data_IF_251102287034
#
_entry.id   IF_251102287034
#
_cell.length_a   1.000
_cell.length_b   1.000
_cell.length_c   1.000
_cell.angle_alpha   90.00
_cell.angle_beta   90.00
_cell.angle_gamma   90.00
#
_symmetry.space_group_name_H-M   'P 1'
#
loop_
_entity.id
_entity.type
_entity.pdbx_description
1 polymer ?
#
# COMPACT_ATOMS: atom_id res chain seq x y z
N UNK A 1 15.54 5.02 12.98
CA UNK A 1 13.83 5.51 13.57
C UNK A 1 13.73 4.19 14.28
N UNK A 2 12.57 4.81 15.29
CA UNK A 2 12.16 4.35 16.26
C UNK A 2 10.58 3.82 15.42
N UNK A 3 10.73 2.11 15.63
CA UNK A 3 9.87 1.37 15.22
C UNK A 3 7.98 1.66 15.44
N UNK A 4 7.85 2.81 15.94
CA UNK A 4 6.78 3.12 16.98
C UNK A 4 6.34 4.47 16.12
N UNK A 5 6.82 5.01 15.80
CA UNK A 5 6.89 6.69 15.04
C UNK A 5 6.56 6.21 13.93
N UNK A 6 6.96 5.37 13.08
CA UNK A 6 6.28 4.61 11.90
C UNK A 6 4.96 3.84 11.95
N UNK A 7 4.86 3.56 12.81
CA UNK A 7 3.15 2.58 13.42
C UNK A 7 2.29 4.05 13.22
N UNK A 8 2.35 5.08 13.61
CA UNK A 8 1.87 5.87 13.89
C UNK A 8 1.47 6.59 13.07
N UNK A 9 2.19 6.76 11.91
CA UNK A 9 1.69 7.06 10.26
C UNK A 9 0.47 6.36 9.41
N UNK A 10 0.68 4.93 10.18
CA UNK A 10 -0.54 4.28 9.34
C UNK A 10 -1.59 4.58 10.01
N UNK A 11 -1.81 4.75 11.60
CA UNK A 11 -3.27 4.91 12.24
C UNK A 11 -3.56 6.37 12.00
N UNK A 12 -2.73 7.38 11.81
CA UNK A 12 -2.91 8.88 10.62
C UNK A 12 -3.78 8.76 9.34
N UNK A 13 -2.80 7.90 8.86
CA UNK A 13 -3.64 7.56 7.42
C UNK A 13 -4.78 6.77 7.41
N UNK A 14 -5.06 5.83 8.14
CA UNK A 14 -6.60 5.28 8.49
C UNK A 14 -7.46 6.01 9.16
N UNK A 15 -7.01 6.98 10.22
CA UNK A 15 -8.20 8.35 10.24
C UNK A 15 -8.52 9.04 8.92
N UNK A 16 -7.52 9.57 8.33
CA UNK A 16 -7.95 10.32 7.33
C UNK A 16 -8.62 9.28 5.97
N UNK A 17 -8.45 8.28 6.16
CA UNK A 17 -9.17 7.50 5.63
C UNK A 17 -10.63 7.27 5.73
N UNK A 18 -10.60 6.99 6.70
CA UNK A 18 -12.47 6.91 7.65
C UNK A 18 -13.07 8.26 7.75
N UNK A 19 -12.13 9.22 7.83
CA UNK A 19 -12.43 10.91 7.75
C UNK A 19 -13.20 10.91 6.50
N UNK A 20 -12.75 10.89 5.60
CA UNK A 20 -13.33 11.15 4.25
C UNK A 20 -14.24 10.34 3.65
N UNK A 21 -14.36 9.32 4.27
CA UNK A 21 -15.45 7.91 3.80
C UNK A 21 -16.77 8.53 4.85
N UNK A 22 -16.51 8.78 6.10
CA UNK A 22 -17.59 9.36 6.83
C UNK A 22 -18.19 10.52 6.01
N UNK A 23 -17.21 11.34 5.22
CA UNK A 23 -18.21 12.34 4.66
C UNK A 23 -18.75 12.06 3.25
N UNK A 24 -18.53 11.07 2.70
CA UNK A 24 -18.79 10.26 1.62
C UNK A 24 -18.10 10.08 0.13
N UNK A 25 -16.57 10.50 0.20
CA UNK A 25 -15.77 11.01 -0.66
C UNK A 25 -15.92 9.94 -1.60
N UNK A 26 -15.42 8.61 -0.32
CA UNK A 26 -15.75 7.23 -1.57
C UNK A 26 -16.56 6.06 -0.47
N UNK A 27 -16.86 5.14 -1.30
CA UNK A 27 -17.46 4.05 -0.75
C UNK A 27 -16.57 2.90 0.66
N UNK A 28 -16.44 3.08 1.64
CA UNK A 28 -15.28 1.52 2.11
C UNK A 28 -16.05 1.49 3.22
N UNK A 29 -16.84 0.16 3.16
CA UNK A 29 -17.86 -0.81 4.64
C UNK A 29 -16.84 -1.47 5.75
N UNK A 30 -15.15 -1.74 5.42
CA UNK A 30 -14.09 -1.63 6.12
C UNK A 30 -13.31 -0.78 7.04
N UNK A 31 -13.64 0.39 6.43
CA UNK A 31 -12.08 1.01 7.22
C UNK A 31 -12.54 1.97 8.63
N UNK A 32 -14.18 1.60 8.68
CA UNK A 32 -14.26 2.07 10.01
C UNK A 32 -14.50 1.14 10.76
N UNK A 33 -13.96 -0.60 11.02
CA UNK A 33 -13.52 -1.25 11.52
C UNK A 33 -11.94 -1.17 12.39
N UNK A 34 -11.00 -0.31 11.16
CA UNK A 34 -9.87 0.01 11.66
C UNK A 34 -10.06 1.07 12.50
N UNK A 35 -10.69 2.43 12.45
CA UNK A 35 -11.08 3.49 12.75
C UNK A 35 -12.51 4.16 13.02
N UNK A 36 -13.15 3.09 14.13
CA UNK A 36 -14.46 3.46 14.27
C UNK A 36 -14.70 5.10 14.39
N UNK A 37 -13.89 5.78 15.09
CA UNK A 37 -14.12 7.60 15.75
C UNK A 37 -12.85 7.96 14.57
N UNK A 38 -13.03 8.46 13.19
CA UNK A 38 -11.96 9.34 13.06
C UNK A 38 -12.25 10.56 13.43
N UNK A 39 -11.06 11.46 13.66
CA UNK A 39 -10.66 12.74 13.79
C UNK A 39 -10.92 13.80 12.50
N UNK A 40 -11.43 15.10 12.77
CA UNK A 40 -11.73 15.48 11.46
C UNK A 40 -10.78 16.07 10.61
N UNK A 41 -10.61 16.29 9.90
CA UNK A 41 -9.10 16.45 8.92
C UNK A 41 -9.83 17.43 7.90
N UNK A 42 -8.89 18.50 7.91
CA UNK A 42 -9.17 20.11 6.47
C UNK A 42 -10.30 19.37 5.04
N UNK A 43 -10.68 19.98 4.21
CA UNK A 43 -11.00 19.47 2.79
C UNK A 43 -9.98 19.24 2.31
N UNK A 44 -9.30 19.75 1.92
CA UNK A 44 -7.91 19.79 1.05
C UNK A 44 -7.31 18.37 1.74
N UNK A 45 -6.99 18.11 2.59
CA UNK A 45 -6.58 16.82 3.30
C UNK A 45 -7.42 15.55 2.61
N UNK A 46 -8.70 15.96 2.87
CA UNK A 46 -10.22 14.75 2.68
C UNK A 46 -9.73 14.67 0.95
N UNK A 47 -9.57 15.62 0.27
CA UNK A 47 -9.57 15.61 -0.94
C UNK A 47 -8.53 14.97 -1.79
N UNK A 48 -7.32 14.99 -0.78
CA UNK A 48 -5.54 14.60 -1.36
C UNK A 48 -6.17 12.96 -1.22
N UNK A 49 -6.72 12.81 0.14
CA UNK A 49 -7.02 11.37 0.61
C UNK A 49 -7.83 10.93 -0.71
N UNK A 50 -8.76 11.36 -1.22
CA UNK A 50 -9.27 10.83 -2.00
C UNK A 50 -9.08 10.37 -3.56
N UNK A 51 -8.23 11.08 -3.67
CA UNK A 51 -7.21 11.00 -5.29
C UNK A 51 -6.32 10.10 -5.17
N UNK A 52 -5.58 10.27 -3.84
CA UNK A 52 -4.86 8.94 -3.55
C UNK A 52 -5.38 7.66 -3.47
N UNK A 53 -6.27 7.46 -3.01
CA UNK A 53 -7.44 6.27 -2.46
C UNK A 53 -8.04 5.88 -4.32
N UNK A 54 -7.94 6.73 -4.95
CA UNK A 54 -9.26 6.16 -6.19
C UNK A 54 -8.09 6.23 -7.19
N UNK A 55 -6.88 6.85 -7.29
CA UNK A 55 -5.21 6.12 -8.08
C UNK A 55 -5.32 4.64 -8.03
N UNK A 56 -5.10 4.66 -6.68
CA UNK A 56 -4.43 3.03 -6.38
C UNK A 56 -5.99 1.76 -6.72
N UNK A 57 -6.86 2.08 -6.44
CA UNK A 57 -7.83 1.22 -7.14
C UNK A 57 -8.02 1.61 -8.53
N UNK A 58 -8.27 2.09 -9.46
CA UNK A 58 -8.10 2.58 -10.44
C UNK A 58 -7.14 2.00 -11.25
N UNK A 59 -6.01 1.65 -10.43
CA UNK A 59 -4.78 1.31 -11.60
C UNK A 59 -4.39 0.07 -11.19
N UNK A 60 -5.01 -0.77 -9.85
CA UNK A 60 -4.80 -1.95 -9.57
C UNK A 60 -6.15 -2.60 -10.20
N UNK A 61 -7.65 -1.86 -10.09
CA UNK A 61 -8.05 -2.53 -11.43
C UNK A 61 -8.03 -3.15 -12.56
N UNK A 62 -7.45 -1.87 -12.95
CA UNK A 62 -7.13 -2.22 -14.66
C UNK A 62 -5.84 -3.04 -15.07
N UNK A 63 -5.18 -2.77 -13.80
CA UNK A 63 -3.94 -4.09 -13.87
C UNK A 63 -4.35 -5.54 -13.99
N UNK A 64 -5.41 -5.87 -13.08
CA UNK A 64 -6.10 -6.81 -13.19
C UNK A 64 -6.79 -7.38 -14.63
N UNK A 65 -7.57 -6.13 -14.58
CA UNK A 65 -8.30 -6.42 -15.69
C UNK A 65 -7.45 -6.92 -17.27
N UNK A 66 -6.45 -5.77 -17.34
CA UNK A 66 -5.64 -6.18 -18.86
C UNK A 66 -4.62 -7.55 -18.52
N UNK A 67 -4.51 -7.94 -17.28
CA UNK A 67 -4.05 -9.55 -17.18
C UNK A 67 -5.49 -10.52 -17.23
N UNK A 68 -6.81 -10.33 -17.05
CA UNK A 68 -7.16 -11.31 -17.41
C UNK A 68 -7.63 -11.89 -16.01
N UNK A 69 -7.15 -11.06 -14.66
CA UNK A 69 -7.62 -12.03 -13.62
C UNK A 69 -6.13 -13.11 -13.14
N UNK A 70 -5.04 -12.89 -14.35
CA UNK A 70 -3.88 -14.01 -14.29
C UNK A 70 -2.94 -13.04 -13.99
N UNK A 71 -2.67 -12.87 -13.20
CA UNK A 71 -1.79 -11.26 -11.52
C UNK A 71 -1.82 -11.42 -10.54
N UNK A 72 -0.69 -10.76 -10.30
CA UNK A 72 -0.34 -10.99 -8.27
C UNK A 72 -0.15 -9.36 -8.45
N UNK A 73 -0.81 -9.23 -7.13
CA UNK A 73 -0.21 -8.09 -6.42
C UNK A 73 0.20 -8.10 -4.73
N UNK A 74 1.07 -7.42 -4.72
CA UNK A 74 1.87 -6.76 -3.84
C UNK A 74 2.01 -5.57 -3.10
N UNK A 75 1.57 -5.83 -1.79
CA UNK A 75 1.06 -4.16 -1.50
C UNK A 75 2.07 -4.44 -0.22
N UNK A 76 2.93 -3.23 -0.18
CA UNK A 76 3.93 -2.87 0.77
C UNK A 76 3.75 -2.01 1.61
N UNK A 77 3.71 -2.55 3.07
CA UNK A 77 3.66 -1.15 3.85
C UNK A 77 1.73 -0.60 3.88
N UNK A 78 0.94 -1.99 3.89
CA UNK A 78 -0.16 -2.39 3.91
C UNK A 78 -0.96 -1.37 4.71
N UNK A 79 -0.50 -1.53 5.83
CA UNK A 79 -1.00 -0.70 7.42
C UNK A 79 -2.48 -1.85 7.56
N UNK A 80 -3.49 -1.02 7.78
CA UNK A 80 -4.76 -1.07 7.68
C UNK A 80 -5.46 -0.89 6.10
N UNK A 81 -4.78 -1.12 5.13
CA UNK A 81 -5.77 -1.04 3.88
C UNK A 81 -6.56 -2.34 3.91
N UNK A 82 -8.02 -1.36 2.62
CA UNK A 82 -8.83 -2.30 2.61
C UNK A 82 -8.95 -2.44 1.49
N UNK A 83 -8.30 -1.88 0.32
CA UNK A 83 -8.53 -2.07 -1.14
C UNK A 83 -8.82 -3.78 -1.65
N UNK A 84 -7.76 -4.98 -1.02
CA UNK A 84 -8.27 -6.33 -1.27
C UNK A 84 -9.73 -6.55 -1.38
N UNK A 85 -10.61 -6.06 -0.01
CA UNK A 85 -12.02 -5.78 0.41
C UNK A 85 -13.24 -5.69 -0.80
N UNK A 86 -12.76 -4.49 -1.01
CA UNK A 86 -13.32 -3.17 -1.62
C UNK A 86 -13.26 -4.28 -3.61
N UNK A 87 -11.95 -4.74 -4.15
CA UNK A 87 -11.67 -5.50 -5.34
C UNK A 87 -12.34 -7.03 -5.19
N UNK A 88 -12.75 -7.40 -3.83
CA UNK A 88 -13.52 -8.54 -3.96
C UNK A 88 -15.02 -8.51 -3.63
N UNK A 89 -15.29 -7.21 -3.55
CA UNK A 89 -16.71 -6.73 -3.68
C UNK A 89 -17.02 -6.58 -4.96
N UNK A 90 -16.40 -6.07 -5.84
CA UNK A 90 -16.26 -6.12 -7.51
C UNK A 90 -15.95 -7.36 -8.16
N UNK A 91 -15.88 -8.13 -7.73
CA UNK A 91 -15.08 -9.26 -8.05
C UNK A 91 -14.03 -9.53 -8.82
N UNK A 92 -13.21 -8.19 -8.51
CA UNK A 92 -12.06 -8.27 -9.19
C UNK A 92 -10.73 -8.63 -8.67
N UNK A 93 -10.57 -9.52 -8.23
CA UNK A 93 -9.46 -10.03 -7.45
C UNK A 93 -8.61 -10.50 -8.12
N UNK A 94 -7.23 -10.38 -8.31
CA UNK A 94 -6.17 -10.98 -9.08
C UNK A 94 -6.15 -12.67 -8.08
N UNK A 95 -5.32 -13.59 -8.80
CA UNK A 95 -4.31 -14.50 -8.28
C UNK A 95 -4.13 -15.20 -7.18
N UNK A 96 -3.24 -13.97 -6.61
CA UNK A 96 -3.03 -13.64 -5.61
C UNK A 96 -2.56 -12.27 -5.24
N UNK A 97 -3.22 -12.22 -3.59
CA UNK A 97 -3.06 -10.72 -3.27
C UNK A 97 -2.23 -10.93 -2.22
N UNK A 98 -0.79 -9.72 -1.87
CA UNK A 98 -0.44 -10.10 -0.67
C UNK A 98 0.00 -8.63 -0.02
N UNK A 99 -0.49 -8.35 1.33
CA UNK A 99 0.16 -6.95 2.73
C UNK A 99 1.27 -8.08 3.12
N UNK A 100 2.25 -6.99 3.23
CA UNK A 100 3.54 -6.95 3.89
C UNK A 100 3.68 -5.58 5.02
N UNK A 101 3.92 -5.52 6.03
CA UNK A 101 3.74 -4.66 6.68
C UNK A 101 4.91 -4.96 8.23
N UNK A 102 5.35 -4.28 8.88
CA UNK A 102 6.05 -4.76 9.98
C UNK A 102 5.32 -5.84 10.89
N UNK A 103 5.96 -6.23 11.80
CA UNK A 103 5.09 -7.42 13.04
C UNK A 103 4.33 -6.90 13.87
N UNK A 104 4.02 -5.47 13.65
CA UNK A 104 3.58 -5.03 15.36
C UNK A 104 1.57 -4.57 14.49
N UNK A 105 1.76 -3.98 12.74
CA UNK A 105 1.18 -3.85 11.91
C UNK A 105 0.44 -5.18 11.86
N UNK A 106 0.99 -5.98 10.95
CA UNK A 106 0.54 -7.17 10.99
C UNK A 106 -0.18 -7.58 12.06
N UNK A 107 0.05 -7.77 12.90
CA UNK A 107 -0.98 -8.58 14.12
C UNK A 107 -2.08 -7.58 14.12
N UNK A 108 -0.92 -6.24 14.69
CA UNK A 108 -3.07 -5.28 14.64
C UNK A 108 -3.92 -5.87 13.92
N UNK A 109 -3.76 -5.63 12.81
CA UNK A 109 -4.65 -6.01 11.27
C UNK A 109 -5.08 -8.08 11.57
N UNK A 110 -4.57 -8.49 11.68
CA UNK A 110 -5.05 -9.95 12.16
C UNK A 110 -6.09 -10.23 13.22
N UNK A 111 -5.63 -9.63 14.22
CA UNK A 111 -6.34 -9.24 15.28
C UNK A 111 -7.51 -8.58 15.14
N UNK A 112 -7.70 -7.30 14.81
CA UNK A 112 -8.75 -7.04 13.42
C UNK A 112 -9.58 -7.44 12.76
N UNK A 113 -9.13 -8.51 12.17
CA UNK A 113 -9.55 -9.12 11.25
C UNK A 113 -10.43 -10.19 12.13
N UNK A 114 -10.21 -10.89 12.78
CA UNK A 114 -10.42 -11.94 13.63
C UNK A 114 -11.41 -11.59 14.44
N UNK A 115 -11.34 -10.60 14.65
CA UNK A 115 -12.73 -10.29 15.77
C UNK A 115 -14.13 -9.31 15.27
N UNK A 116 -13.43 -8.54 13.63
CA UNK A 116 -14.54 -8.00 12.83
C UNK A 116 -15.32 -8.85 12.51
N UNK A 117 -16.88 -9.06 12.65
CA UNK A 117 -17.81 -9.82 11.71
C UNK A 117 -18.06 -9.47 10.62
N UNK A 118 -18.00 -8.47 9.63
CA UNK A 118 -18.15 -8.13 8.41
C UNK A 118 -16.56 -8.17 7.64
N UNK A 119 -15.67 -8.30 8.34
CA UNK A 119 -14.57 -8.71 7.84
C UNK A 119 -14.09 -10.04 7.94
N UNK A 120 -14.76 -11.11 8.82
CA UNK A 120 -14.77 -12.26 8.49
C UNK A 120 -15.77 -12.58 7.23
N UNK A 121 -17.03 -12.21 7.27
CA UNK A 121 -18.19 -12.90 5.95
C UNK A 121 -17.82 -12.13 4.43
N UNK A 122 -16.83 -11.27 4.92
CA UNK A 122 -15.98 -11.03 3.53
C UNK A 122 -15.19 -11.59 3.44
N UNK A 123 -13.60 -12.67 4.21
CA UNK A 123 -12.84 -13.36 3.95
C UNK A 123 -13.66 -14.79 3.78
N UNK A 124 -14.63 -15.02 4.03
CA UNK A 124 -15.13 -16.36 3.80
C UNK A 124 -15.56 -16.50 2.58
N UNK A 125 -14.87 -17.82 1.64
CA UNK A 125 -14.94 -18.07 0.32
C UNK A 125 -15.42 -19.48 0.65
N UNK A 126 -16.62 -19.78 0.43
CA UNK A 126 -16.93 -21.28 -0.41
C UNK A 126 -17.11 -22.21 1.20
N UNK A 127 -17.99 -23.27 2.14
CA UNK A 127 -18.02 -23.73 3.18
C UNK A 127 -17.22 -24.11 3.88
N UNK A 128 -16.12 -22.88 4.08
CA UNK A 128 -15.00 -23.22 4.80
C UNK A 128 -15.24 -22.27 6.10
N UNK A 129 -15.84 -23.46 7.16
CA UNK A 129 -16.28 -22.68 8.68
C UNK A 129 -15.37 -22.06 9.47
N UNK A 130 -14.09 -22.60 9.43
CA UNK A 130 -13.02 -22.24 10.25
C UNK A 130 -11.81 -21.23 9.00
N UNK A 131 -11.85 -20.06 9.62
CA UNK A 131 -11.18 -18.81 8.94
C UNK A 131 -10.05 -18.56 10.04
N UNK A 132 -10.14 -19.15 11.14
CA UNK A 132 -9.41 -17.99 12.36
C UNK A 132 -8.26 -19.42 12.35
N UNK A 133 -6.92 -18.64 11.90
CA UNK A 133 -5.61 -19.34 11.77
C UNK A 133 -5.53 -19.50 13.37
N UNK A 134 -5.40 -21.25 14.08
CA UNK A 134 -4.59 -21.57 14.95
C UNK A 134 -3.04 -21.69 14.32
N UNK A 135 -2.56 -20.48 14.55
CA UNK A 135 -0.99 -20.08 13.85
C UNK A 135 -0.41 -19.08 14.53
N UNK A 136 1.06 -18.58 14.00
CA UNK A 136 1.68 -17.62 14.72
C UNK A 136 0.85 -16.29 14.24
N UNK A 137 1.55 -15.51 15.04
CA UNK A 137 0.45 -13.92 14.73
C UNK A 137 1.21 -12.83 13.86
N UNK A 138 2.03 -13.31 13.29
CA UNK A 138 3.16 -12.61 12.17
C UNK A 138 2.69 -12.62 10.55
N UNK A 139 1.53 -13.30 10.66
CA UNK A 139 1.48 -14.18 8.97
C UNK A 139 -0.56 -14.28 8.98
N UNK A 140 -0.96 -14.47 8.21
CA UNK A 140 -2.43 -14.80 8.02
C UNK A 140 -2.21 -15.39 6.55
N UNK A 141 -3.08 -16.19 6.31
CA UNK A 141 -3.68 -17.02 5.09
C UNK A 141 -5.26 -16.98 4.30
N UNK A 142 -5.90 -16.75 3.99
CA UNK A 142 -7.14 -16.68 3.38
C UNK A 142 -7.33 -16.70 2.12
N UNK A 143 -7.21 -17.92 1.35
CA UNK A 143 -7.23 -18.35 0.00
C UNK A 143 -6.15 -17.68 -0.20
N UNK A 144 -6.58 -16.35 -1.52
CA UNK A 144 -5.07 -16.57 -2.14
C UNK A 144 -5.04 -14.90 -1.82
N UNK A 145 -5.30 -14.50 -0.75
CA UNK A 145 -4.87 -13.52 0.10
C UNK A 145 -4.00 -13.74 1.74
N UNK A 146 -3.00 -13.24 1.48
CA UNK A 146 -1.79 -13.09 2.43
C UNK A 146 -1.31 -12.17 3.11
N UNK A 147 -1.53 -11.93 4.30
CA UNK A 147 -0.64 -11.29 4.91
C UNK A 147 0.22 -11.74 5.81
N UNK A 148 1.53 -10.98 5.78
CA UNK A 148 2.83 -11.30 6.49
C UNK A 148 3.35 -10.22 6.74
N UNK A 149 4.43 -10.56 7.42
CA UNK A 149 5.38 -9.54 8.34
C UNK A 149 6.47 -9.28 7.83
N UNK A 150 7.18 -8.49 7.52
CA UNK A 150 8.08 -8.38 6.55
C UNK A 150 8.80 -6.97 7.18
N UNK A 151 10.18 -6.28 7.47
CA UNK A 151 10.95 -5.58 7.44
C UNK A 151 11.60 -4.84 5.66
N UNK A 152 11.12 -4.02 5.83
CA UNK A 152 11.57 -3.93 4.01
C UNK A 152 13.02 -3.81 3.87
N UNK A 153 13.67 -3.20 4.80
CA UNK A 153 14.99 -3.00 5.67
C UNK A 153 15.88 -4.26 5.39
N UNK A 154 15.24 -5.12 5.54
CA UNK A 154 16.14 -6.26 5.40
C UNK A 154 16.21 -6.98 4.30
N UNK A 155 17.32 -7.55 4.26
CA UNK A 155 17.97 -8.34 2.80
C UNK A 155 17.29 -8.41 1.72
N UNK A 156 16.47 -7.52 0.80
CA UNK A 156 15.87 -7.88 -0.22
C UNK A 156 16.19 -9.54 -1.07
N UNK A 157 17.08 -10.37 -1.16
CA UNK A 157 16.64 -12.08 -1.03
C UNK A 157 15.91 -12.28 -0.69
N UNK A 158 16.18 -12.00 0.94
CA UNK A 158 15.24 -13.05 1.85
C UNK A 158 13.15 -12.44 1.91
N UNK A 159 13.60 -11.32 1.21
CA UNK A 159 11.88 -11.03 0.34
C UNK A 159 11.72 -12.24 -0.28
N UNK A 160 12.17 -12.23 -1.35
CA UNK A 160 11.94 -13.35 -2.90
C UNK A 160 11.38 -13.96 -2.32
N UNK A 161 12.91 -14.37 -1.04
CA UNK A 161 12.49 -16.20 -0.65
C UNK A 161 11.21 -16.00 0.02
N UNK A 162 10.75 -15.31 1.02
CA UNK A 162 9.61 -15.18 1.35
C UNK A 162 8.19 -15.64 0.07
N UNK A 163 8.93 -14.91 -0.64
CA UNK A 163 7.48 -13.82 -1.88
C UNK A 163 7.05 -15.15 -2.40
N UNK A 164 7.96 -15.86 -2.72
CA UNK A 164 8.12 -17.28 -4.16
C UNK A 164 8.29 -18.62 -3.61
N UNK A 165 9.32 -18.51 -2.63
CA UNK A 165 10.31 -19.99 -2.42
C UNK A 165 9.50 -20.66 -0.76
N UNK A 166 9.43 -19.37 -0.06
CA UNK A 166 9.05 -20.42 1.45
C UNK A 166 7.66 -21.07 0.82
N UNK A 167 7.26 -22.36 1.75
CA UNK A 167 5.92 -23.15 1.92
C UNK A 167 4.90 -22.61 2.53
N UNK A 168 5.21 -21.58 3.71
CA UNK A 168 4.57 -20.63 4.57
C UNK A 168 4.29 -19.24 4.00
N UNK A 169 5.05 -19.36 2.51
CA UNK A 169 4.53 -17.98 1.98
C UNK A 169 3.59 -18.19 0.74
N UNK A 170 3.32 -17.01 -0.20
CA UNK A 170 2.23 -16.88 -1.48
C UNK A 170 2.38 -17.62 -2.14
N UNK A 171 3.69 -18.06 -2.92
CA UNK A 171 4.17 -18.35 -3.61
C UNK A 171 4.46 -18.35 -4.92
N UNK A 172 4.70 -16.43 -5.14
CA UNK A 172 4.36 -15.98 -6.08
C UNK A 172 5.21 -16.60 -7.37
N UNK A 173 4.54 -16.35 -8.45
CA UNK A 173 5.49 -17.10 -9.78
C UNK A 173 5.85 -15.66 -10.42
N UNK A 174 7.25 -15.97 -10.51
CA UNK A 174 8.37 -14.30 -11.52
C UNK A 174 7.57 -14.90 -12.56
N UNK A 175 7.36 -15.54 -13.36
CA UNK A 175 6.63 -15.44 -14.79
C UNK A 175 5.36 -14.72 -14.88
N UNK A 176 4.44 -14.40 -13.60
CA UNK A 176 3.36 -14.09 -14.23
C UNK A 176 3.31 -12.39 -13.75
N UNK A 177 2.22 -11.61 -14.49
CA UNK A 177 2.37 -10.09 -14.56
C UNK A 177 1.83 -9.74 -12.51
N UNK A 178 3.19 -9.01 -12.31
CA UNK A 178 3.17 -8.67 -10.60
C UNK A 178 3.13 -7.15 -10.34
N UNK A 179 2.20 -6.61 -9.81
CA UNK A 179 2.00 -5.47 -9.67
C UNK A 179 2.31 -5.04 -7.97
N UNK A 180 3.22 -4.20 -7.44
CA UNK A 180 3.68 -3.65 -6.31
C UNK A 180 3.36 -2.85 -5.88
N UNK A 181 2.79 -2.08 -4.69
CA UNK A 181 2.49 -0.73 -4.43
C UNK A 181 2.98 -0.60 -3.51
N UNK A 182 3.63 0.92 -3.10
CA UNK A 182 4.08 1.92 -2.13
C UNK A 182 3.07 3.05 -1.74
N UNK A 183 2.48 2.87 -0.92
CA UNK A 183 1.42 3.76 -0.65
C UNK A 183 2.12 4.73 0.74
N UNK A 184 2.69 5.26 0.22
CA UNK A 184 3.49 6.56 1.53
C UNK A 184 4.31 5.25 2.10
N UNK A 185 5.47 4.75 1.90
CA UNK A 185 6.18 3.63 2.01
C UNK A 185 7.70 4.32 1.91
N UNK A 186 8.05 3.86 0.87
CA UNK A 186 9.60 4.54 0.19
C UNK A 186 10.30 5.58 1.37
N UNK A 187 9.60 6.64 1.20
CA UNK A 187 9.86 7.80 1.73
C UNK A 187 10.35 7.56 3.95
N UNK A 188 9.93 6.61 4.53
CA UNK A 188 10.14 6.26 6.14
C UNK A 188 11.30 5.15 5.63
N UNK A 189 12.04 4.78 4.08
CA UNK A 189 12.96 3.85 4.31
C UNK A 189 14.67 4.30 3.59
N UNK A 190 15.62 4.68 3.86
CA UNK A 190 16.44 5.05 3.79
C UNK A 190 17.02 4.66 2.23
N UNK A 191 17.18 5.31 1.27
CA UNK A 191 17.26 5.27 -0.09
C UNK A 191 18.33 3.71 -0.29
N UNK A 192 19.78 3.63 0.36
CA UNK A 192 20.45 2.42 0.77
C UNK A 192 19.73 1.23 1.21
N UNK A 193 18.66 1.31 1.54
CA UNK A 193 18.26 -0.13 1.61
C UNK A 193 16.42 -0.04 0.21
N UNK A 194 15.66 0.93 0.19
CA UNK A 194 15.33 0.96 -0.92
C UNK A 194 15.29 0.81 -2.71
N UNK A 195 16.57 1.04 -2.69
CA UNK A 195 17.10 0.90 -4.33
C UNK A 195 17.25 -0.68 -4.11
N UNK A 196 18.20 -1.19 -3.70
CA UNK A 196 18.13 -2.37 -3.49
C UNK A 196 17.09 -3.37 -3.54
N UNK A 197 15.79 -3.12 -2.56
CA UNK A 197 14.49 -3.73 -3.17
C UNK A 197 13.76 -3.38 -4.48
N UNK A 198 13.89 -2.08 -4.47
CA UNK A 198 13.11 -1.79 -5.93
C UNK A 198 14.09 -2.59 -7.27
N UNK A 199 15.69 -2.57 -6.86
CA UNK A 199 16.01 -3.54 -8.02
C UNK A 199 15.94 -4.72 -8.40
N UNK A 200 16.11 -5.57 -6.78
CA UNK A 200 15.53 -7.13 -7.18
C UNK A 200 14.32 -7.35 -7.42
N UNK A 201 13.35 -6.67 -7.51
CA UNK A 201 11.88 -6.95 -8.07
C UNK A 201 12.14 -6.74 -9.09
N UNK A 202 12.65 -5.67 -9.60
CA UNK A 202 12.91 -5.44 -11.34
C UNK A 202 13.15 -6.70 -12.39
N UNK A 203 14.32 -6.85 -11.79
CA UNK A 203 15.32 -8.06 -12.19
C UNK A 203 14.67 -9.84 -11.60
N UNK A 204 14.04 -9.88 -10.86
CA UNK A 204 13.20 -11.16 -10.23
C UNK A 204 11.73 -11.56 -11.19
N UNK A 205 11.30 -10.71 -11.49
CA UNK A 205 9.79 -10.48 -12.22
C UNK A 205 10.31 -10.15 -13.48
N UNK A 206 9.54 -11.14 -14.21
CA UNK A 206 9.77 -10.66 -16.13
C UNK A 206 8.70 -9.76 -16.45
N UNK A 207 7.71 -9.81 -16.06
CA UNK A 207 6.45 -8.46 -16.10
C UNK A 207 6.27 -8.04 -14.67
N UNK A 208 6.78 -6.78 -14.35
CA UNK A 208 6.35 -6.17 -13.13
C UNK A 208 6.18 -4.78 -13.52
N UNK A 209 5.28 -4.45 -12.41
CA UNK A 209 4.94 -2.94 -12.63
C UNK A 209 4.82 -2.30 -11.15
N UNK A 210 5.50 -1.04 -10.94
CA UNK A 210 5.47 -0.44 -9.55
C UNK A 210 4.35 0.66 -9.58
N UNK A 211 3.25 0.91 -8.13
CA UNK A 211 3.12 2.03 -8.33
C UNK A 211 3.45 2.93 -6.91
N UNK A 212 3.64 3.81 -6.92
CA UNK A 212 4.89 4.22 -5.97
C UNK A 212 3.91 5.49 -5.58
N UNK A 213 3.23 6.02 -4.05
CA UNK A 213 2.66 7.32 -4.12
C UNK A 213 3.64 8.01 -2.76
N UNK A 214 3.86 9.00 -2.65
CA UNK A 214 4.91 9.89 -1.64
C UNK A 214 5.11 11.31 -2.19
N UNK A 215 5.74 12.00 -1.43
CA UNK A 215 6.12 13.15 -1.80
C UNK A 215 7.12 13.47 -2.99
N UNK A 216 6.47 14.81 -3.52
CA UNK A 216 7.20 14.98 -4.21
C UNK A 216 7.46 17.04 -3.96
N UNK A 217 8.51 17.55 -4.79
CA UNK A 217 9.04 18.84 -4.74
C UNK A 217 9.31 19.12 -3.75
N UNK A 218 10.15 18.57 -2.54
CA UNK A 218 10.88 19.10 -1.16
C UNK A 218 11.35 19.45 -1.07
N UNK A 219 11.99 20.16 -2.23
CA UNK A 219 12.71 21.61 -1.89
C UNK A 219 12.24 23.02 -2.05
N UNK A 220 11.19 22.90 -1.70
CA UNK A 220 10.30 24.36 -1.82
C UNK A 220 10.03 24.93 -0.31
N UNK A 221 9.62 26.13 -0.14
CA UNK A 221 8.80 26.29 1.20
C UNK A 221 8.00 25.36 1.74
N UNK A 222 6.93 25.09 0.92
CA UNK A 222 6.40 23.76 1.80
C UNK A 222 7.05 22.57 2.25
N UNK A 223 7.90 22.05 1.31
CA UNK A 223 8.34 20.92 1.44
C UNK A 223 9.14 21.06 3.11
N UNK A 224 9.94 22.31 2.95
CA UNK A 224 10.91 23.15 4.35
C UNK A 224 10.32 22.61 5.50
N UNK A 225 8.77 23.39 5.22
CA UNK A 225 7.62 23.47 6.34
C UNK A 225 7.10 21.57 6.54
N UNK A 226 6.93 21.30 5.82
CA UNK A 226 6.49 19.64 6.19
C UNK A 226 7.40 19.24 6.79
N UNK A 227 8.71 18.93 6.12
CA UNK A 227 10.13 18.63 6.49
C UNK A 227 10.24 19.05 8.54
N UNK A 228 10.00 20.18 8.73
CA UNK A 228 9.35 20.60 10.15
C UNK A 228 8.34 19.99 10.92
N UNK A 229 7.48 20.03 10.32
CA UNK A 229 6.46 19.24 11.03
C UNK A 229 6.71 17.42 11.15
N UNK A 230 6.95 16.96 10.54
CA UNK A 230 7.78 15.16 10.86
C UNK A 230 8.96 14.76 11.45
N UNK A 231 10.04 15.63 12.09
CA UNK A 231 10.85 16.45 12.38
C UNK A 231 10.00 16.52 14.16
N UNK A 232 9.31 17.88 14.30
CA UNK A 232 8.35 18.19 15.37
C UNK A 232 7.72 16.77 15.80
N UNK A 233 7.26 16.14 14.90
CA UNK A 233 6.57 14.58 15.82
C UNK A 233 7.55 13.71 16.09
N UNK A 234 8.53 13.28 16.09
CA UNK A 234 9.87 12.50 15.64
C UNK A 234 9.45 11.39 14.98
N UNK A 235 8.92 11.82 13.50
CA UNK A 235 9.04 10.97 12.33
C UNK A 235 10.08 11.34 11.33
N UNK A 236 11.42 10.50 11.52
CA UNK A 236 12.24 10.91 10.20
C UNK A 236 11.65 10.39 9.22
N UNK A 237 12.12 11.17 7.73
CA UNK A 237 11.72 10.82 6.23
C UNK A 237 13.05 10.44 5.70
N UNK A 238 13.82 9.60 6.13
CA UNK A 238 15.00 9.37 5.50
C UNK A 238 15.20 8.70 4.23
N UNK A 239 13.65 8.57 3.39
CA UNK A 239 14.06 8.42 1.69
C UNK A 239 13.87 9.81 1.43
N UNK A 240 13.64 11.05 1.84
CA UNK A 240 12.78 11.81 1.73
C UNK A 240 14.06 12.42 0.24
N UNK A 241 15.05 12.25 0.34
CA UNK A 241 16.26 12.85 -0.82
C UNK A 241 16.08 12.44 -2.42
N UNK A 242 15.00 11.03 -1.99
CA UNK A 242 14.50 10.87 -3.33
C UNK A 242 13.18 11.58 -3.91
N UNK A 243 12.65 12.51 -3.21
CA UNK A 243 11.39 13.39 -3.17
C UNK A 243 11.41 14.80 -4.01
N UNK A 244 12.70 15.09 -4.23
CA UNK A 244 13.17 16.51 -4.43
C UNK A 244 12.80 17.19 -5.71
N UNK A 245 12.27 16.21 -7.16
CA UNK A 245 10.81 16.34 -7.92
C UNK A 245 10.63 14.81 -9.03
N UNK A 246 9.94 15.08 -9.73
CA UNK A 246 9.44 13.85 -10.37
C UNK A 246 10.74 13.59 -11.13
N UNK A 247 11.66 14.24 -12.07
CA UNK A 247 12.47 13.62 -12.74
C UNK A 247 13.62 13.11 -11.83
N UNK A 248 13.86 12.95 -10.30
CA UNK A 248 14.42 12.39 -9.17
C UNK A 248 13.77 10.85 -9.38
N UNK A 249 12.51 11.06 -8.90
CA UNK A 249 11.58 9.73 -8.22
C UNK A 249 11.82 9.04 -10.19
N UNK A 250 11.93 9.68 -11.67
CA UNK A 250 11.99 8.73 -12.51
C UNK A 250 13.47 8.29 -12.73
N UNK A 251 14.85 9.12 -12.52
CA UNK A 251 15.61 8.73 -12.80
C UNK A 251 16.09 7.51 -11.68
N UNK A 252 15.92 7.40 -10.57
CA UNK A 252 15.63 6.82 -9.63
C UNK A 252 15.07 5.14 -10.00
N UNK A 253 14.01 4.87 -10.46
CA UNK A 253 13.33 4.36 -10.61
C UNK A 253 14.09 3.48 -11.77
N UNK A 254 14.23 4.03 -13.06
CA UNK A 254 15.40 3.99 -14.11
C UNK A 254 16.71 2.91 -14.11
N UNK A 255 17.26 3.82 -13.02
CA UNK A 255 19.01 3.11 -12.45
C UNK A 255 18.73 2.12 -12.04
N UNK A 256 17.29 1.60 -11.24
CA UNK A 256 17.25 0.27 -10.42
C UNK A 256 16.51 -0.98 -11.25
N UNK A 257 16.46 -0.40 -12.62
CA UNK A 257 16.08 -1.52 -13.47
C UNK A 257 14.95 -1.54 -13.92
N UNK A 258 14.21 -0.29 -14.07
CA UNK A 258 12.47 -0.04 -14.47
C UNK A 258 12.87 0.47 -15.78
N UNK A 259 12.05 -0.33 -16.74
CA UNK A 259 12.53 0.13 -18.11
C UNK A 259 11.39 1.12 -18.42
N UNK A 260 10.35 1.42 -17.97
CA UNK A 260 8.90 2.59 -18.53
C UNK A 260 8.84 3.44 -17.26
N UNK A 261 9.45 4.22 -16.44
CA UNK A 261 8.86 5.52 -15.79
C UNK A 261 7.96 6.67 -16.38
N UNK A 262 7.16 6.94 -15.34
CA UNK A 262 6.22 7.97 -15.76
C UNK A 262 5.69 8.31 -14.04
N UNK A 263 5.65 9.71 -14.37
CA UNK A 263 5.52 10.01 -12.40
C UNK A 263 4.41 11.69 -12.63
N UNK A 264 3.71 12.04 -11.99
CA UNK A 264 2.64 12.73 -12.11
C UNK A 264 2.40 13.54 -10.71
N UNK A 265 2.51 14.90 -10.33
CA UNK A 265 1.58 15.21 -9.49
C UNK A 265 0.66 14.77 -8.92
N UNK A 266 -0.03 14.73 -7.67
CA UNK A 266 -1.51 14.98 -7.43
C UNK A 266 -2.55 15.96 -8.14
N UNK A 267 -2.19 16.95 -8.76
CA UNK A 267 -2.72 17.94 -9.08
C UNK A 267 -2.99 17.15 -10.09
N UNK A 268 -2.10 17.23 -11.08
CA UNK A 268 -2.05 16.85 -12.43
C UNK A 268 -2.64 15.43 -12.76
N UNK A 269 -3.20 14.63 -11.44
CA UNK A 269 -4.08 13.58 -11.20
C UNK A 269 -5.12 14.11 -11.11
N UNK A 270 -5.65 14.74 -10.42
CA UNK A 270 -7.08 15.61 -9.98
C UNK A 270 -6.96 16.16 -11.15
N UNK A 271 -6.19 16.49 -12.29
CA UNK A 271 -6.84 17.11 -13.09
C UNK A 271 -7.71 16.05 -14.42
N UNK A 272 -6.88 14.89 -14.10
CA UNK A 272 -7.40 14.24 -15.14
C UNK A 272 -8.62 12.92 -14.68
N UNK A 273 -8.92 13.52 -13.53
CA UNK A 273 -10.72 12.96 -12.95
C UNK A 273 -11.29 13.01 -13.47
N UNK A 274 -12.53 12.53 -14.04
CA UNK A 274 -14.12 12.69 -14.93
C UNK A 274 -14.75 13.46 -14.19
N UNK A 275 -15.01 14.73 -15.08
CA UNK A 275 -15.81 15.47 -14.50
C UNK A 275 -17.28 15.43 -13.63
N UNK A 276 -17.52 14.36 -13.51
CA UNK A 276 -18.71 13.84 -12.82
C UNK A 276 -18.43 13.67 -11.46
N UNK A 277 -16.99 13.22 -11.24
CA UNK A 277 -16.29 12.73 -9.98
C UNK A 277 -15.77 14.05 -9.36
N UNK A 278 -15.63 14.65 -9.92
CA UNK A 278 -14.93 16.30 -9.68
C UNK A 278 -16.19 17.21 -8.70
N UNK A 279 -17.76 17.13 -9.74
CA UNK A 279 -18.53 17.92 -9.53
C UNK A 279 -18.90 17.23 -8.11
N UNK A 280 -19.03 15.69 -7.66
CA UNK A 280 -19.90 15.49 -6.77
C UNK A 280 -18.86 15.63 -5.53
#
# INVERSE_FOLDING_TARGET
MDRESVQYTNDEATGNKAYAVRLGYWVDPYIRTFCPIPVSSTPEISRGYFVRVQTFEAIVTRFIQDCDKSCQIVNFGAGSDTLYFRLKDRESLPRIYVELDLPANVKKKIFTLKRSKILQSALASGDSTSLLPSGPTDRAKFGSYHILSFDLQSDPASLIQLLCDSPDGPQLSPDLPTLFLAECVLVYIPIKFSNPLLSILSSKFSQAAFLNYEQVNMLDKFGEIMRSHFRDRSCELPGLDACGSLDVQITRFKNVGWTEVRAWTINDVFGSLPPEVVQR
#
